data_IF_955499935337
#
_entry.id   IF_955499935337
#
_cell.length_a   1.000
_cell.length_b   1.000
_cell.length_c   1.000
_cell.angle_alpha   90.00
_cell.angle_beta   90.00
_cell.angle_gamma   90.00
#
_symmetry.space_group_name_H-M   'P 1'
#
loop_
_entity.id
_entity.type
_entity.pdbx_description
1 polymer ?
#
# COMPACT_ATOMS: atom_id res chain seq x y z
N UNK A 1 10.12 18.18 4.11
CA UNK A 1 9.84 17.85 2.35
C UNK A 1 11.44 17.18 2.28
N UNK A 2 10.84 16.41 1.62
CA UNK A 2 11.61 15.02 0.88
C UNK A 2 12.10 15.74 -0.90
N UNK A 3 13.64 16.13 -0.74
CA UNK A 3 13.94 16.84 -1.78
C UNK A 3 14.45 16.04 -2.94
N UNK A 4 14.18 16.83 -4.57
CA UNK A 4 14.86 15.81 -5.71
C UNK A 4 16.23 15.58 -5.35
N UNK A 5 16.77 15.89 -4.22
CA UNK A 5 17.99 15.33 -4.13
C UNK A 5 17.76 14.11 -2.75
N UNK A 6 17.12 13.75 -2.74
CA UNK A 6 16.99 12.35 -1.62
C UNK A 6 16.90 11.07 -2.23
N UNK A 7 17.56 10.32 -1.24
CA UNK A 7 17.96 9.11 -1.64
C UNK A 7 16.81 8.08 -1.84
N UNK A 8 15.83 7.37 -2.49
CA UNK A 8 14.51 6.42 -2.47
C UNK A 8 15.23 5.23 -2.11
N UNK A 9 14.40 4.38 -1.34
CA UNK A 9 14.62 3.22 -1.29
C UNK A 9 13.10 2.89 -1.82
N UNK A 10 12.74 1.45 -2.89
CA UNK A 10 11.58 0.70 -3.59
C UNK A 10 11.74 -0.47 -2.97
N UNK A 11 11.42 -0.75 -1.99
CA UNK A 11 11.02 -2.73 -2.05
C UNK A 11 9.91 -3.30 -2.39
N UNK A 12 9.82 -4.41 -2.63
CA UNK A 12 8.71 -4.73 -4.30
C UNK A 12 8.20 -4.59 -5.42
N UNK A 13 9.67 -4.44 -5.92
CA UNK A 13 10.02 -3.19 -7.31
C UNK A 13 9.79 -4.25 -8.20
N UNK A 14 9.60 -5.95 -8.26
CA UNK A 14 9.22 -6.45 -9.48
C UNK A 14 7.79 -6.41 -9.28
N UNK A 15 7.15 -6.54 -8.06
CA UNK A 15 5.83 -6.69 -7.97
C UNK A 15 5.03 -5.66 -8.54
N UNK A 16 3.48 -6.12 -8.64
CA UNK A 16 2.53 -5.24 -9.77
C UNK A 16 2.37 -3.66 -9.18
N UNK A 17 2.89 -3.32 -7.88
CA UNK A 17 2.77 -1.57 -7.81
C UNK A 17 4.19 -0.91 -7.76
N UNK A 18 4.93 -1.69 -7.43
CA UNK A 18 6.27 -1.46 -7.31
C UNK A 18 6.85 -1.04 -8.75
N UNK A 19 7.02 -2.11 -9.71
CA UNK A 19 7.23 -1.90 -11.09
C UNK A 19 6.56 -0.78 -11.95
N UNK A 20 5.27 -0.12 -11.16
CA UNK A 20 4.32 0.99 -11.58
C UNK A 20 5.04 1.99 -11.42
N UNK A 21 5.68 2.21 -9.93
CA UNK A 21 6.36 3.29 -9.17
C UNK A 21 7.78 3.57 -9.75
N UNK A 22 8.31 2.92 -10.55
CA UNK A 22 9.90 2.79 -10.46
C UNK A 22 10.68 3.94 -11.34
N UNK A 23 9.73 4.65 -12.20
CA UNK A 23 10.37 5.31 -13.33
C UNK A 23 9.88 7.11 -12.66
N UNK A 24 8.62 6.81 -11.75
CA UNK A 24 8.24 7.83 -11.45
C UNK A 24 9.04 8.63 -10.40
N UNK A 25 9.45 7.37 -9.27
CA UNK A 25 10.26 7.24 -8.52
C UNK A 25 12.03 7.59 -8.65
N UNK A 26 12.67 7.11 -9.90
CA UNK A 26 13.56 7.58 -10.35
C UNK A 26 13.87 8.67 -10.71
N UNK A 27 12.69 9.94 -11.58
CA UNK A 27 12.63 11.06 -11.60
C UNK A 27 12.09 12.32 -10.63
N UNK A 28 12.19 11.85 -9.45
CA UNK A 28 11.82 11.96 -8.27
C UNK A 28 13.21 11.88 -7.45
N UNK A 29 13.91 11.27 -7.21
CA UNK A 29 14.91 11.32 -6.91
C UNK A 29 16.59 11.43 -7.10
N UNK A 30 17.69 11.62 -6.41
CA UNK A 30 19.39 11.25 -7.27
C UNK A 30 19.66 10.04 -6.91
N UNK A 31 18.81 9.40 -5.86
CA UNK A 31 19.55 7.68 -6.38
C UNK A 31 18.01 6.92 -6.05
N UNK A 32 17.69 5.73 -7.05
CA UNK A 32 16.46 5.16 -6.53
C UNK A 32 17.24 3.68 -6.37
N UNK A 33 17.17 3.15 -5.03
CA UNK A 33 17.54 1.61 -4.64
C UNK A 33 16.02 0.86 -4.86
N UNK A 34 16.08 -0.02 -5.89
CA UNK A 34 14.73 -1.00 -6.11
C UNK A 34 15.58 -2.33 -5.48
N UNK A 35 14.47 -2.56 -4.61
CA UNK A 35 15.03 -4.45 -4.46
C UNK A 35 13.47 -4.97 -4.36
N UNK A 36 13.75 -6.36 -4.39
CA UNK A 36 13.12 -7.40 -4.24
C UNK A 36 13.43 -8.79 -3.92
N UNK A 37 12.80 -9.66 -3.68
CA UNK A 37 13.31 -11.01 -3.75
C UNK A 37 13.24 -11.70 -4.69
N UNK A 38 13.06 -10.89 -5.69
CA UNK A 38 13.13 -12.11 -6.84
C UNK A 38 14.39 -10.64 -7.88
N UNK A 39 14.68 -11.34 -9.32
CA UNK A 39 16.03 -10.48 -9.76
C UNK A 39 15.17 -9.57 -10.50
N UNK A 40 16.01 -8.40 -10.52
CA UNK A 40 15.50 -7.39 -11.02
C UNK A 40 16.35 -6.83 -12.32
N UNK A 41 15.56 -6.42 -13.19
CA UNK A 41 17.17 -5.49 -14.13
C UNK A 41 16.71 -4.37 -14.02
N UNK A 42 17.92 -3.26 -14.10
CA UNK A 42 18.01 -2.23 -13.98
C UNK A 42 17.94 -1.08 -15.18
N UNK A 43 16.61 -0.53 -14.89
CA UNK A 43 15.87 0.24 -15.60
C UNK A 43 16.42 1.78 -16.24
N UNK A 44 16.81 2.84 -14.90
CA UNK A 44 17.02 4.05 -15.07
C UNK A 44 18.73 4.49 -14.82
N UNK A 45 18.92 5.28 -15.23
CA UNK A 45 20.66 5.32 -14.98
C UNK A 45 21.07 6.09 -13.61
N UNK A 46 20.06 6.61 -12.63
CA UNK A 46 20.23 6.97 -11.29
C UNK A 46 19.89 5.30 -10.52
N UNK A 47 19.30 4.31 -10.97
CA UNK A 47 18.59 3.17 -10.19
C UNK A 47 19.93 2.47 -9.68
N UNK A 48 19.73 1.87 -8.39
CA UNK A 48 20.35 0.70 -7.77
C UNK A 48 19.62 -0.62 -7.53
N UNK A 49 19.85 -1.64 -8.19
CA UNK A 49 19.15 -2.97 -8.15
C UNK A 49 19.43 -3.79 -7.08
N UNK A 50 18.65 -4.13 -5.99
CA UNK A 50 19.56 -4.80 -4.93
C UNK A 50 18.86 -6.06 -4.54
N UNK A 51 19.17 -7.08 -4.67
CA UNK A 51 18.18 -8.33 -4.02
C UNK A 51 18.24 -8.63 -2.91
N UNK A 52 16.90 -8.86 -2.09
CA UNK A 52 16.83 -8.99 -0.74
C UNK A 52 15.62 -9.47 0.02
N UNK A 53 16.06 -9.92 0.94
CA UNK A 53 14.81 -10.64 1.71
C UNK A 53 13.95 -9.75 2.94
N UNK A 54 12.60 -9.65 3.12
CA UNK A 54 12.72 -8.62 3.74
C UNK A 54 12.55 -9.84 5.21
N UNK A 55 12.76 -10.64 5.67
CA UNK A 55 12.63 -11.51 7.05
C UNK A 55 13.80 -11.79 7.29
N UNK A 56 15.13 -11.22 5.95
CA UNK A 56 16.59 -10.85 7.12
C UNK A 56 16.79 -9.50 7.52
N UNK A 57 17.29 -9.59 8.49
CA UNK A 57 16.94 -8.39 9.08
C UNK A 57 18.22 -7.53 8.74
N UNK A 58 19.72 -8.01 8.65
CA UNK A 58 21.41 -7.88 8.29
C UNK A 58 20.78 -7.21 6.81
N UNK A 59 19.93 -8.12 5.47
CA UNK A 59 19.79 -7.18 4.60
C UNK A 59 18.86 -6.15 4.54
N UNK A 60 17.91 -6.05 5.74
CA UNK A 60 17.26 -4.75 5.86
C UNK A 60 18.53 -3.68 6.32
N UNK A 61 19.04 -3.86 6.98
CA UNK A 61 20.66 -3.04 7.59
C UNK A 61 21.14 -2.15 6.81
N UNK A 62 21.48 -2.93 5.64
CA UNK A 62 21.97 -3.13 4.64
C UNK A 62 21.76 -2.01 3.60
N UNK A 63 20.03 -2.74 2.92
CA UNK A 63 19.76 -1.85 1.80
C UNK A 63 18.49 -0.56 2.69
N UNK A 64 18.94 -0.31 3.64
CA UNK A 64 18.17 1.30 4.10
C UNK A 64 19.22 2.00 4.57
N UNK A 65 20.93 1.60 4.18
CA UNK A 65 21.97 3.00 4.20
C UNK A 65 21.70 3.69 3.69
N UNK A 66 21.83 5.10 4.09
CA UNK A 66 21.60 6.35 3.23
C UNK A 66 20.68 6.32 2.17
N UNK A 67 19.50 5.97 3.00
CA UNK A 67 18.00 5.89 2.15
C UNK A 67 17.33 7.19 2.90
N UNK A 68 16.81 8.61 2.71
CA UNK A 68 15.84 9.08 3.08
C UNK A 68 14.73 8.81 3.19
N UNK A 69 13.72 8.44 2.28
CA UNK A 69 12.51 7.89 2.09
C UNK A 69 12.67 6.38 1.51
N UNK A 70 11.66 5.55 1.99
CA UNK A 70 11.07 4.51 1.77
C UNK A 70 10.21 3.93 1.23
N UNK A 71 9.53 3.69 -0.08
CA UNK A 71 8.05 3.32 -0.72
C UNK A 71 8.20 1.84 -0.24
N UNK A 72 7.31 1.23 0.49
CA UNK A 72 7.57 0.12 0.90
C UNK A 72 6.35 -0.76 0.13
N UNK A 73 6.50 -1.83 -0.92
CA UNK A 73 5.48 -1.85 -1.81
C UNK A 73 5.76 -4.02 -1.94
N UNK A 74 6.86 -4.07 -0.51
CA UNK A 74 7.24 -5.73 -0.59
C UNK A 74 6.21 -6.23 0.05
N UNK A 75 6.36 -7.52 0.55
CA UNK A 75 5.73 -8.69 0.80
C UNK A 75 4.52 -9.49 0.35
N UNK A 76 4.00 -10.30 1.31
CA UNK A 76 2.77 -10.76 0.88
C UNK A 76 1.39 -9.97 0.69
N UNK A 77 0.82 -10.10 -0.66
CA UNK A 77 -0.27 -8.98 -0.71
C UNK A 77 -1.86 -9.24 -0.94
N UNK A 78 -1.91 -10.60 -1.46
CA UNK A 78 -3.10 -11.24 -1.07
C UNK A 78 -2.96 -12.37 0.44
N UNK A 79 -4.12 -12.70 0.55
CA UNK A 79 -4.38 -14.35 1.89
C UNK A 79 -3.41 -15.31 1.26
N UNK A 80 -2.62 -15.81 2.01
CA UNK A 80 -2.11 -16.95 2.04
C UNK A 80 -1.62 -17.67 3.54
N UNK A 81 -1.02 -18.82 3.57
CA UNK A 81 -0.45 -19.67 4.08
C UNK A 81 -0.03 -18.80 5.75
N UNK A 82 -0.39 -19.12 6.98
CA UNK A 82 0.00 -18.07 8.10
C UNK A 82 1.75 -17.78 7.94
N UNK A 83 2.63 -18.87 7.93
CA UNK A 83 3.82 -18.72 7.50
C UNK A 83 4.32 -17.76 6.32
N UNK A 84 3.72 -17.73 5.11
CA UNK A 84 3.95 -16.63 4.28
C UNK A 84 3.50 -15.74 4.78
N UNK A 85 2.58 -14.99 5.58
CA UNK A 85 2.37 -13.92 6.06
C UNK A 85 2.86 -13.54 7.38
N UNK A 86 3.40 -14.49 8.39
CA UNK A 86 4.48 -14.27 9.37
C UNK A 86 5.34 -13.23 8.75
N UNK A 87 6.24 -14.00 8.21
CA UNK A 87 7.68 -14.20 7.83
C UNK A 87 7.44 -12.35 6.75
N UNK A 88 7.05 -12.62 5.75
CA UNK A 88 6.74 -11.50 4.72
C UNK A 88 6.59 -10.34 5.47
N UNK A 89 5.28 -10.26 5.83
CA UNK A 89 4.59 -8.86 6.61
C UNK A 89 4.31 -8.11 8.01
N UNK A 90 5.07 -9.22 8.77
CA UNK A 90 5.16 -8.99 10.35
C UNK A 90 6.51 -9.15 10.62
N UNK A 91 7.37 -10.34 10.47
CA UNK A 91 8.65 -10.29 10.71
C UNK A 91 9.69 -9.28 9.63
N UNK A 92 9.08 -9.45 8.20
CA UNK A 92 9.67 -8.50 7.94
C UNK A 92 9.56 -6.90 8.11
N UNK A 93 8.30 -6.74 8.04
CA UNK A 93 7.78 -4.99 8.30
C UNK A 93 8.70 -4.62 9.61
N UNK A 94 8.61 -5.37 10.83
CA UNK A 94 9.24 -5.35 12.12
C UNK A 94 10.70 -5.14 11.24
N UNK A 95 11.82 -5.56 10.62
CA UNK A 95 13.08 -5.49 10.32
C UNK A 95 13.11 -4.62 9.62
N UNK A 96 12.54 -4.17 8.55
CA UNK A 96 12.22 -3.07 7.90
C UNK A 96 12.54 -1.41 8.49
N UNK A 97 11.62 -1.32 9.46
CA UNK A 97 11.20 -0.50 10.52
C UNK A 97 12.43 -0.27 11.57
N UNK A 98 12.80 -1.07 11.81
CA UNK A 98 13.79 -1.24 12.89
C UNK A 98 15.35 -0.87 11.72
N UNK A 99 15.81 -0.98 10.53
CA UNK A 99 16.44 -0.62 9.64
C UNK A 99 16.52 0.92 9.70
N UNK A 100 15.01 1.16 9.48
CA UNK A 100 15.13 2.55 8.99
C UNK A 100 15.61 3.26 10.02
N UNK A 101 14.91 3.08 11.25
CA UNK A 101 15.22 3.84 12.75
C UNK A 101 16.43 3.91 12.78
N UNK A 102 17.33 2.96 12.79
CA UNK A 102 19.01 2.56 12.88
C UNK A 102 19.57 3.56 12.10
N UNK A 103 19.35 3.62 10.92
CA UNK A 103 19.99 4.40 9.84
C UNK A 103 19.38 5.96 9.65
N UNK A 104 18.44 5.88 10.77
CA UNK A 104 17.95 7.38 10.16
C UNK A 104 17.54 8.00 9.25
N UNK A 105 16.27 6.46 8.29
CA UNK A 105 15.44 7.01 7.47
C UNK A 105 14.30 8.41 7.65
N UNK A 106 13.72 9.22 6.88
CA UNK A 106 12.99 10.34 7.23
C UNK A 106 11.66 9.74 7.63
N UNK A 107 11.31 8.93 6.52
CA UNK A 107 9.64 8.51 6.30
C UNK A 107 9.97 6.98 5.44
N UNK A 108 8.77 6.22 5.97
CA UNK A 108 8.13 5.40 5.63
C UNK A 108 7.24 5.38 4.75
N UNK A 109 6.86 5.52 3.55
CA UNK A 109 5.59 5.17 2.61
C UNK A 109 5.06 3.83 2.29
N UNK A 110 3.94 3.23 3.03
CA UNK A 110 3.70 1.88 2.59
C UNK A 110 2.71 1.09 2.33
N UNK A 111 2.80 0.34 1.58
CA UNK A 111 0.84 -0.50 0.94
C UNK A 111 0.52 -1.13 2.33
N UNK A 112 -0.24 -0.39 3.36
CA UNK A 112 -1.44 -1.25 3.82
C UNK A 112 -2.44 -1.33 2.65
N UNK A 113 -3.80 -2.16 3.77
CA UNK A 113 -5.00 -2.33 2.64
C UNK A 113 -6.53 -2.53 3.37
N UNK A 114 -7.14 -2.22 2.14
CA UNK A 114 -8.75 -2.04 2.79
C UNK A 114 -8.78 -3.04 4.12
N UNK A 115 -8.59 -4.83 3.85
CA UNK A 115 -8.38 -5.60 4.68
C UNK A 115 -8.53 -5.62 6.20
N UNK A 116 -7.51 -4.63 6.45
CA UNK A 116 -7.56 -4.37 8.20
C UNK A 116 -9.31 -3.56 8.78
N UNK A 117 -9.74 -3.24 7.84
CA UNK A 117 -11.28 -2.76 7.91
C UNK A 117 -12.04 -3.87 7.14
N UNK A 118 -11.81 -5.02 6.71
CA UNK A 118 -12.58 -5.83 5.88
C UNK A 118 -14.14 -6.12 5.50
N UNK A 119 -14.82 -6.76 7.32
CA UNK A 119 -15.73 -6.87 7.53
C UNK A 119 -16.54 -5.71 8.07
N UNK A 120 -16.27 -4.58 7.51
CA UNK A 120 -17.58 -3.54 7.82
C UNK A 120 -18.45 -3.58 6.21
N UNK A 121 -19.44 -3.46 6.69
CA UNK A 121 -20.50 -3.38 5.99
C UNK A 121 -20.32 -2.20 4.57
N UNK A 122 -20.60 -2.40 3.05
CA UNK A 122 -20.07 -1.28 2.36
C UNK A 122 -21.19 -0.01 2.36
N UNK A 123 -22.64 -0.52 2.87
CA UNK A 123 -23.35 0.60 3.72
C UNK A 123 -22.94 1.42 4.52
N UNK A 124 -21.65 1.55 4.82
CA UNK A 124 -20.84 2.05 5.90
C UNK A 124 -20.06 2.96 5.19
N UNK A 125 -20.08 4.23 5.26
CA UNK A 125 -18.87 5.33 4.68
C UNK A 125 -17.46 5.20 5.51
N UNK A 126 -15.91 4.61 5.32
CA UNK A 126 -15.22 4.43 6.25
C UNK A 126 -14.00 5.63 6.40
N UNK A 127 -13.27 5.62 7.39
CA UNK A 127 -12.30 6.75 7.63
C UNK A 127 -11.05 6.19 8.19
N UNK A 128 -9.81 7.02 8.25
CA UNK A 128 -8.97 6.35 8.67
C UNK A 128 -8.98 6.03 10.52
N UNK A 129 -9.96 6.73 11.25
CA UNK A 129 -10.09 6.52 12.17
C UNK A 129 -11.56 5.23 12.57
N UNK A 130 -11.92 4.37 11.21
CA UNK A 130 -12.27 3.26 11.80
C UNK A 130 -11.26 2.47 12.30
N UNK A 131 -12.00 1.95 13.74
CA UNK A 131 -11.37 0.52 14.06
C UNK A 131 -10.87 -0.46 13.62
N UNK A 132 -10.10 -0.92 13.53
CA UNK A 132 -9.85 -2.59 12.80
C UNK A 132 -10.53 -3.47 12.83
N UNK A 133 -10.84 -4.01 11.80
CA UNK A 133 -11.94 -5.10 11.60
C UNK A 133 -11.30 -5.46 10.59
N UNK A 134 -9.87 -6.64 10.63
CA UNK A 134 -9.23 -7.56 9.52
C UNK A 134 -10.30 -8.61 9.27
N UNK A 135 -10.15 -8.74 8.13
CA UNK A 135 -11.15 -10.34 7.72
C UNK A 135 -10.16 -11.56 6.62
N UNK A 136 -9.07 -11.21 7.63
CA UNK A 136 -8.18 -12.58 6.88
C UNK A 136 -6.69 -12.45 7.71
N UNK A 137 -6.29 -13.24 7.45
CA UNK A 137 -4.39 -13.64 7.92
C UNK A 137 -3.80 -11.93 7.15
N UNK A 138 -3.59 -12.26 6.29
CA UNK A 138 -3.15 -10.77 5.45
C UNK A 138 -3.44 -9.23 6.02
N UNK A 139 -4.94 -9.42 6.05
CA UNK A 139 -5.63 -7.79 7.06
C UNK A 139 -5.27 -7.52 8.12
N UNK A 140 -4.96 -9.00 9.26
CA UNK A 140 -4.52 -9.28 10.40
C UNK A 140 -3.14 -8.48 10.33
N UNK A 141 -2.24 -8.89 9.33
CA UNK A 141 -0.46 -8.46 9.09
C UNK A 141 -0.87 -7.08 9.16
N UNK A 142 -1.64 -6.85 8.14
CA UNK A 142 -1.74 -5.13 8.05
C UNK A 142 -2.09 -4.02 8.91
N UNK A 143 -3.03 -4.64 10.07
CA UNK A 143 -3.36 -3.72 11.27
C UNK A 143 -1.81 -3.90 11.76
N UNK A 144 -1.31 -5.32 11.99
CA UNK A 144 0.09 -5.08 13.10
C UNK A 144 0.47 -3.77 12.38
N UNK A 145 0.98 -3.91 11.14
CA UNK A 145 1.94 -2.69 10.15
C UNK A 145 1.48 -1.26 11.05
N UNK A 146 0.10 -0.95 10.41
CA UNK A 146 -0.24 0.07 11.08
C UNK A 146 0.18 0.54 12.79
N UNK A 147 0.09 -0.42 13.20
CA UNK A 147 0.32 -0.51 15.12
C UNK A 147 1.52 0.18 14.78
N UNK A 148 2.55 -1.09 13.98
CA UNK A 148 3.99 -0.69 14.41
C UNK A 148 4.43 0.62 13.97
N UNK A 149 3.62 1.02 12.70
CA UNK A 149 4.32 2.79 12.52
C UNK A 149 3.72 3.57 13.06
N UNK A 150 2.26 3.16 13.69
CA UNK A 150 2.47 4.39 15.24
C UNK A 150 3.61 4.80 16.44
N UNK A 151 3.86 3.04 16.89
CA UNK A 151 4.54 3.17 17.47
C UNK A 151 6.12 3.60 17.05
N UNK A 152 6.23 3.60 16.04
CA UNK A 152 7.77 3.96 15.63
C UNK A 152 7.42 5.56 15.67
N UNK A 153 6.44 6.14 14.81
CA UNK A 153 6.13 7.51 15.09
C UNK A 153 6.44 8.11 16.79
N UNK A 154 5.22 7.66 17.21
CA UNK A 154 5.44 8.08 18.61
C UNK A 154 6.46 8.32 19.07
N UNK A 155 7.52 6.65 19.36
CA UNK A 155 9.01 6.58 20.06
C UNK A 155 10.21 7.43 19.41
N UNK A 156 10.25 7.30 18.07
CA UNK A 156 11.40 7.71 17.38
C UNK A 156 11.00 9.12 16.50
N UNK A 157 10.01 8.86 16.21
CA UNK A 157 9.87 10.16 15.38
C UNK A 157 9.69 10.16 13.78
N UNK A 158 9.60 8.71 13.31
CA UNK A 158 9.76 8.66 12.08
C UNK A 158 8.51 8.38 11.20
N UNK A 159 8.95 9.32 10.27
CA UNK A 159 7.63 9.72 9.78
C UNK A 159 6.98 8.24 8.92
N UNK A 160 5.52 8.18 9.01
CA UNK A 160 5.25 7.01 8.72
C UNK A 160 3.88 7.59 7.70
N UNK A 161 3.41 7.04 6.22
CA UNK A 161 2.15 6.98 5.71
C UNK A 161 1.75 5.50 5.34
N UNK A 162 0.46 5.08 6.32
CA UNK A 162 -0.08 3.85 5.82
C UNK A 162 -0.88 3.90 4.75
N UNK A 163 -1.00 3.44 3.75
CA UNK A 163 -2.14 3.62 2.40
C UNK A 163 -2.99 2.32 2.39
N UNK A 164 -4.18 2.76 2.93
CA UNK A 164 -5.00 1.52 3.00
C UNK A 164 -5.95 1.48 1.02
N UNK A 165 -4.74 0.46 0.26
CA UNK A 165 -5.41 0.04 -0.87
C UNK A 165 -6.17 -0.87 -1.09
N UNK A 166 -7.20 -0.33 -2.00
CA UNK A 166 -8.39 -1.09 -2.13
C UNK A 166 -7.81 -1.90 -3.72
N UNK A 167 -8.56 -1.66 -4.60
CA UNK A 167 -8.41 -2.06 -6.07
C UNK A 167 -7.60 -1.33 -6.94
N UNK A 168 -6.21 -1.98 -6.73
CA UNK A 168 -5.05 -0.98 -8.09
C UNK A 168 -4.58 -1.63 -9.07
N UNK A 169 -5.30 -0.90 -10.10
CA UNK A 169 -5.86 -1.75 -11.29
C UNK A 169 -5.88 -0.92 -12.73
N UNK A 170 -4.55 -1.65 -13.93
CA UNK A 170 -4.79 -0.33 -14.93
C UNK A 170 -6.20 -0.13 -15.40
N UNK A 171 -7.59 -1.16 -15.45
CA UNK A 171 -8.55 -0.54 -15.87
C UNK A 171 -9.73 -1.18 -14.16
N UNK A 172 -10.71 -0.98 -13.96
CA UNK A 172 -11.91 -1.87 -12.83
C UNK A 172 -11.96 -2.76 -13.95
N UNK A 173 -13.00 -3.91 -13.24
CA UNK A 173 -12.99 -4.85 -14.36
C UNK A 173 -14.39 -5.38 -13.86
N UNK A 174 -14.93 -4.64 -12.97
CA UNK A 174 -16.19 -5.19 -12.39
C UNK A 174 -16.97 -3.74 -11.58
N UNK A 175 -18.57 -3.91 -11.52
CA UNK A 175 -19.04 -3.45 -10.97
C UNK A 175 -19.04 -2.87 -9.11
N UNK A 176 -18.02 -3.74 -8.26
CA UNK A 176 -17.68 -3.67 -7.31
C UNK A 176 -16.25 -2.55 -7.04
N UNK A 177 -15.37 -2.60 -8.27
CA UNK A 177 -14.47 -1.96 -8.42
C UNK A 177 -15.03 -1.01 -8.94
N UNK A 178 -15.92 -0.42 -9.25
CA UNK A 178 -16.42 0.96 -10.03
C UNK A 178 -16.26 2.06 -8.45
N UNK A 179 -16.16 1.43 -7.29
CA UNK A 179 -16.26 2.32 -5.98
C UNK A 179 -15.08 2.17 -5.30
N UNK A 180 -14.03 1.11 -5.85
CA UNK A 180 -12.82 0.86 -5.11
C UNK A 180 -11.72 1.37 -5.99
N UNK A 181 -11.70 1.57 -7.11
CA UNK A 181 -10.56 1.10 -8.14
C UNK A 181 -9.19 2.65 -7.75
N UNK A 182 -8.04 2.15 -7.73
CA UNK A 182 -6.95 3.20 -7.90
C UNK A 182 -6.38 2.66 -8.89
N UNK A 183 -6.29 4.13 -9.81
CA UNK A 183 -5.71 3.96 -10.84
C UNK A 183 -3.59 3.67 -10.66
N UNK A 184 -3.08 3.71 -11.86
CA UNK A 184 -1.69 3.42 -11.50
C UNK A 184 -1.25 4.95 -11.40
N UNK A 185 -1.74 5.69 -12.30
CA UNK A 185 -1.70 7.36 -12.33
C UNK A 185 -1.78 8.12 -11.14
N UNK A 186 -3.43 7.63 -10.20
CA UNK A 186 -3.40 8.31 -8.97
C UNK A 186 -2.64 7.14 -8.25
N UNK A 187 -1.81 6.49 -8.42
CA UNK A 187 -1.20 5.43 -7.40
C UNK A 187 -0.38 6.45 -7.05
N UNK A 188 0.76 6.90 -8.58
CA UNK A 188 1.92 7.59 -8.72
C UNK A 188 1.52 9.07 -8.08
N UNK A 189 0.29 9.80 -8.05
CA UNK A 189 0.48 10.84 -7.59
C UNK A 189 0.43 10.74 -6.28
N UNK A 190 -0.53 9.72 -5.73
CA UNK A 190 -0.37 9.46 -3.87
C UNK A 190 0.93 9.62 -3.56
N UNK A 191 1.62 8.28 -4.14
CA UNK A 191 3.16 8.36 -3.60
C UNK A 191 3.63 9.63 -3.58
N UNK A 192 3.56 10.35 -4.38
CA UNK A 192 4.70 11.92 -4.85
C UNK A 192 3.79 12.45 -3.93
N UNK A 193 2.54 13.05 -3.55
CA UNK A 193 1.74 13.42 -2.57
C UNK A 193 2.44 13.32 -1.22
N UNK A 194 2.49 11.74 -1.05
CA UNK A 194 3.08 11.57 0.93
C UNK A 194 4.43 11.91 0.75
N UNK A 195 5.55 11.90 -0.61
CA UNK A 195 7.04 12.13 -0.78
C UNK A 195 7.10 13.42 -0.42
N UNK A 196 6.24 14.50 -0.85
CA UNK A 196 6.56 15.81 -0.85
C UNK A 196 5.68 16.40 -0.02
N UNK A 197 5.01 16.29 0.83
CA UNK A 197 4.30 16.47 2.33
C UNK A 197 5.42 17.08 3.27
N UNK A 198 4.86 18.20 3.59
CA UNK A 198 5.99 18.82 4.60
C UNK A 198 6.09 18.38 6.04
N UNK A 199 4.84 17.86 6.35
CA UNK A 199 4.23 17.44 7.83
C UNK A 199 3.81 15.46 7.08
N UNK A 200 3.89 14.26 7.85
CA UNK A 200 2.77 13.60 7.45
C UNK A 200 3.01 12.59 9.13
N UNK A 201 3.75 13.22 9.94
CA UNK A 201 4.10 12.37 11.18
C UNK A 201 3.47 11.03 11.39
N UNK A 202 2.57 10.48 11.80
CA UNK A 202 1.16 8.82 11.40
C UNK A 202 0.49 9.57 11.02
N UNK A 203 0.46 8.97 9.28
CA UNK A 203 -1.02 9.11 8.73
C UNK A 203 -1.50 7.79 7.83
N UNK A 204 -2.86 7.55 8.02
CA UNK A 204 -3.23 6.42 7.56
C UNK A 204 -3.98 7.20 6.58
N UNK A 205 -4.19 7.04 5.00
CA UNK A 205 -4.77 7.10 4.26
C UNK A 205 -5.58 6.44 2.94
N UNK A 206 -6.81 6.01 2.66
CA UNK A 206 -7.02 5.29 1.81
C UNK A 206 -6.96 5.60 0.17
N UNK A 207 -6.11 4.56 -0.40
CA UNK A 207 -5.60 4.81 -2.22
C UNK A 207 -6.56 4.19 -2.59
N UNK A 208 -7.56 5.38 -3.30
CA UNK A 208 -8.47 5.10 -4.48
C UNK A 208 -8.64 6.48 -5.27
N UNK A 209 -9.00 6.49 -6.64
CA UNK A 209 -9.07 7.94 -7.57
C UNK A 209 -10.42 8.07 -7.25
N UNK A 210 -10.97 9.36 -7.99
CA UNK A 210 -11.70 10.00 -7.70
C UNK A 210 -13.09 9.84 -8.12
N UNK A 211 -13.27 8.14 -7.65
CA UNK A 211 -14.73 7.66 -8.35
C UNK A 211 -15.63 8.31 -7.64
N UNK A 212 -17.00 8.21 -8.56
CA UNK A 212 -18.26 9.11 -8.36
C UNK A 212 -19.01 8.15 -7.08
N UNK A 213 -18.67 6.73 -6.74
CA UNK A 213 -19.17 5.78 -6.08
C UNK A 213 -18.43 6.27 -4.48
N UNK A 214 -18.81 6.80 -3.32
CA UNK A 214 -18.15 7.12 -2.33
C UNK A 214 -18.07 5.99 -1.29
N UNK A 215 -17.12 5.75 -1.20
CA UNK A 215 -16.97 4.37 0.22
C UNK A 215 -16.40 4.80 1.40
N UNK A 216 -15.47 5.63 1.12
CA UNK A 216 -14.22 6.41 1.96
C UNK A 216 -14.54 7.63 2.34
N UNK A 217 -13.78 8.18 3.29
CA UNK A 217 -13.71 9.79 3.65
C UNK A 217 -11.98 9.75 4.00
N UNK A 218 -11.20 11.03 3.40
CA UNK A 218 -9.63 10.92 3.52
C UNK A 218 -9.90 11.74 4.14
N UNK A 219 -10.52 12.73 5.16
CA UNK A 219 -10.66 13.97 5.75
C UNK A 219 -9.37 14.11 6.89
N UNK A 220 -9.34 13.57 6.98
CA UNK A 220 -8.03 13.12 7.81
C UNK A 220 -6.67 13.31 7.77
N UNK A 221 -6.42 12.50 6.47
CA UNK A 221 -5.40 12.82 5.72
C UNK A 221 -5.11 14.10 4.62
N UNK A 222 -6.17 15.12 4.67
CA UNK A 222 -6.51 16.18 3.70
C UNK A 222 -4.64 17.02 3.66
N UNK A 223 -3.93 16.59 4.65
CA UNK A 223 -2.93 17.30 4.63
C UNK A 223 -1.83 17.05 3.82
N UNK A 224 -1.64 15.98 3.56
CA UNK A 224 -1.09 15.14 2.74
C UNK A 224 -0.87 15.70 1.04
N UNK A 225 -1.92 16.57 0.85
CA UNK A 225 -2.41 17.25 -0.48
C UNK A 225 -2.68 15.89 -2.14
N UNK A 226 -2.69 14.82 -1.53
CA UNK A 226 -3.46 13.63 -2.80
C UNK A 226 -4.98 14.66 -3.42
N UNK A 227 -4.74 14.29 -4.66
CA UNK A 227 -5.82 14.63 -5.08
C UNK A 227 -5.85 14.22 -6.53
N UNK A 228 -6.67 12.85 -6.16
CA UNK A 228 -6.75 11.85 -7.32
C UNK A 228 -7.80 12.44 -8.68
N UNK A 229 -7.75 12.07 -9.74
CA UNK A 229 -7.98 12.33 -11.08
C UNK A 229 -8.94 11.45 -11.98
N UNK A 230 -8.42 10.37 -11.84
CA UNK A 230 -9.09 9.16 -12.47
C UNK A 230 -10.26 8.51 -12.05
N UNK A 231 -11.28 8.42 -13.05
CA UNK A 231 -12.24 7.98 -12.27
C UNK A 231 -12.91 6.59 -13.05
N UNK A 232 -13.32 5.39 -12.18
CA UNK A 232 -14.00 3.99 -12.85
C UNK A 232 -14.81 4.26 -13.27
N UNK A 233 -16.00 5.70 -13.09
CA UNK A 233 -17.26 5.71 -13.92
C UNK A 233 -16.82 5.60 -15.84
N UNK A 234 -15.93 6.31 -16.51
CA UNK A 234 -15.37 6.20 -17.22
C UNK A 234 -15.12 5.02 -17.61
N UNK A 235 -15.72 3.84 -17.60
CA UNK A 235 -15.31 2.08 -17.63
C UNK A 235 -17.21 1.38 -17.64
N UNK A 236 -17.69 2.18 -16.79
CA UNK A 236 -18.97 1.55 -16.35
C UNK A 236 -19.53 0.77 -17.83
N UNK A 237 -19.43 1.48 -19.57
CA UNK A 237 -20.42 1.13 -20.01
C UNK A 237 -19.80 -0.05 -20.59
N UNK A 238 -17.97 -0.48 -20.14
CA UNK A 238 -17.39 -1.74 -20.63
C UNK A 238 -17.85 -2.73 -19.51
N UNK A 239 -17.69 -2.54 -18.40
CA UNK A 239 -18.31 -3.12 -17.35
C UNK A 239 -19.21 -4.02 -17.73
N UNK A 240 -20.90 -3.13 -17.66
CA UNK A 240 -22.12 -3.51 -17.91
C UNK A 240 -21.87 -4.51 -19.25
N UNK A 241 -21.37 -4.61 -20.25
CA UNK A 241 -21.28 -5.35 -21.04
C UNK A 241 -21.12 -6.88 -20.71
N UNK A 242 -19.94 -6.55 -19.74
CA UNK A 242 -19.26 -7.84 -19.72
C UNK A 242 -20.09 -8.98 -18.17
N UNK A 243 -20.26 -8.00 -17.11
CA UNK A 243 -20.96 -8.31 -16.06
C UNK A 243 -22.13 -8.69 -15.86
N UNK A 244 -22.48 -10.09 -15.21
CA UNK A 244 -24.06 -10.90 -15.27
C UNK A 244 -24.40 -10.20 -13.75
N UNK A 245 -25.52 -10.94 -13.75
CA UNK A 245 -26.21 -10.45 -12.34
C UNK A 245 -25.38 -10.87 -10.78
N UNK A 246 -25.05 -10.03 -10.08
CA UNK A 246 -24.51 -10.39 -8.48
C UNK A 246 -25.52 -10.31 -7.60
N UNK A 247 -25.48 -11.46 -6.72
CA UNK A 247 -26.44 -11.21 -6.00
C UNK A 247 -25.79 -10.40 -4.79
N UNK A 248 -27.16 -9.21 -4.43
CA UNK A 248 -26.95 -8.46 -3.36
C UNK A 248 -26.99 -8.60 -1.85
N UNK A 249 -26.62 -9.93 -1.54
CA UNK A 249 -26.38 -10.73 0.05
C UNK A 249 -25.45 -11.43 -0.43
N UNK A 250 -24.49 -11.43 -1.34
CA UNK A 250 -23.23 -11.60 -1.83
C UNK A 250 -22.06 -10.84 -0.76
N UNK A 251 -21.02 -11.37 -0.08
CA UNK A 251 -20.15 -10.80 0.45
C UNK A 251 -19.38 -9.86 -0.23
N UNK A 252 -19.02 -10.57 -1.70
CA UNK A 252 -18.63 -9.54 -2.50
C UNK A 252 -18.57 -8.25 -2.46
N UNK A 253 -20.47 -7.80 -2.58
CA UNK A 253 -20.81 -7.01 -2.73
C UNK A 253 -21.19 -6.45 -1.35
N UNK A 254 -21.42 -6.95 -0.44
CA UNK A 254 -21.64 -6.37 0.55
C UNK A 254 -20.76 -5.79 1.89
N UNK A 255 -19.34 -6.53 1.71
CA UNK A 255 -18.29 -6.19 2.93
C UNK A 255 -17.27 -5.55 2.02
N UNK A 256 -16.90 -4.91 2.81
CA UNK A 256 -15.51 -3.42 2.46
C UNK A 256 -14.27 -4.90 1.50
N UNK A 257 -13.90 -5.79 2.45
CA UNK A 257 -13.36 -6.73 1.97
C UNK A 257 -13.77 -7.69 0.82
N UNK A 258 -14.64 -7.82 0.36
CA UNK A 258 -15.52 -8.59 -0.50
C UNK A 258 -14.99 -10.23 -0.04
N UNK A 259 -13.97 -10.71 -1.46
CA UNK A 259 -14.15 -12.82 -1.32
C UNK A 259 -13.25 -12.65 0.14
N UNK A 260 -12.45 -12.11 0.47
CA UNK A 260 -11.51 -11.89 1.85
C UNK A 260 -12.66 -12.51 2.74
N UNK A 261 -13.56 -11.59 3.39
CA UNK A 261 -14.77 -11.94 4.19
C UNK A 261 -15.45 -12.75 3.87
N UNK A 262 -15.28 -13.59 3.03
CA UNK A 262 -16.35 -15.08 3.07
C UNK A 262 -15.42 -16.00 2.56
N UNK A 263 -14.12 -16.09 2.61
CA UNK A 263 -13.29 -17.20 2.49
C UNK A 263 -13.04 -17.81 3.98
N UNK A 264 -13.04 -18.99 3.62
CA UNK A 264 -12.74 -19.83 5.02
C UNK A 264 -11.06 -20.00 5.30
N UNK A 265 -10.75 -20.25 6.25
CA UNK A 265 -8.71 -20.35 6.51
C UNK A 265 -8.47 -20.59 5.32
N UNK A 266 -7.15 -19.93 5.28
CA UNK A 266 -6.33 -20.51 3.86
C UNK A 266 -5.78 -21.75 4.13
N UNK A 267 -5.22 -22.31 5.42
CA UNK A 267 -4.81 -23.30 5.59
C UNK A 267 -5.72 -24.86 5.87
N UNK A 268 -6.76 -24.69 5.47
CA UNK A 268 -8.02 -25.17 6.13
C UNK A 268 -8.13 -26.33 4.52
N UNK A 269 -7.80 -25.26 3.66
CA UNK A 269 -8.35 -25.98 1.91
C UNK A 269 -7.08 -27.02 1.43
#
# INVERSE_FOLDING_TARGET
CIRDSDNILLTGAAGALGNQLRESLSQASSLLRSSDREDLIKKFKNEEVIKADLSSSDEMMSLTKNIDCVVHMGGQSIEGSWDNVLNSNIIGMYNLYEACRKNNVKRVIWASSVHTVGFYPRSQVLDSKSMPRPDSNYGLSKVFGESLAQYYWDKYKLETVSIRIYSCLAEPKDHRILSTWLSYNDLRSLINACINSSNVEHSIIFGVSDNDSILIDNKYARHIGYKPKDNAEDYRNKINKKDGYIDSKDSLVTTHGGYFASAGHFDDN
#
